data_IF_222249625461
#
_entry.id   IF_222249625461
#
_cell.length_a   1.000
_cell.length_b   1.000
_cell.length_c   1.000
_cell.angle_alpha   90.00
_cell.angle_beta   90.00
_cell.angle_gamma   90.00
#
_symmetry.space_group_name_H-M   'P 1'
#
loop_
_entity.id
_entity.type
_entity.pdbx_description
1 polymer ?
#
# COMPACT_ATOMS: atom_id res chain seq x y z
N UNK A 1 6.89 -16.59 9.35
CA UNK A 1 5.36 -17.09 8.69
C UNK A 1 5.60 -15.59 7.83
N UNK A 2 6.61 -15.73 6.64
CA UNK A 2 6.72 -14.68 6.10
C UNK A 2 5.45 -14.66 4.56
N UNK A 3 4.62 -13.45 4.77
CA UNK A 3 3.55 -13.52 3.37
C UNK A 3 3.65 -12.57 3.20
N UNK A 4 3.92 -12.73 1.69
CA UNK A 4 4.58 -11.73 0.42
C UNK A 4 3.29 -10.87 0.32
N UNK A 5 2.48 -11.11 0.64
CA UNK A 5 0.72 -10.19 0.15
C UNK A 5 1.06 -9.54 1.41
N UNK A 6 1.55 -9.81 2.81
CA UNK A 6 0.99 -9.23 3.76
C UNK A 6 2.24 -8.38 3.97
N UNK A 7 2.94 -8.55 3.17
CA UNK A 7 4.03 -7.31 3.43
C UNK A 7 4.19 -6.46 2.21
N UNK A 8 3.60 -6.71 1.01
CA UNK A 8 2.96 -5.82 -0.05
C UNK A 8 1.95 -4.96 0.66
N UNK A 9 1.25 -5.55 1.38
CA UNK A 9 0.19 -4.50 1.88
C UNK A 9 0.22 -4.00 2.87
N UNK A 10 1.23 -4.54 3.91
CA UNK A 10 1.88 -3.47 4.88
C UNK A 10 2.79 -1.93 4.25
N UNK A 11 3.42 -2.33 2.99
CA UNK A 11 4.32 -1.51 2.45
C UNK A 11 3.55 -0.38 1.97
N UNK A 12 2.99 -0.79 1.05
CA UNK A 12 1.56 0.09 0.27
C UNK A 12 0.84 0.86 1.11
N UNK A 13 0.03 -0.09 1.96
CA UNK A 13 -0.61 0.97 3.48
C UNK A 13 0.62 2.11 4.14
N UNK A 14 1.02 1.52 4.76
CA UNK A 14 2.11 2.89 4.92
C UNK A 14 2.44 3.89 4.25
N UNK A 15 3.15 3.43 2.95
CA UNK A 15 3.59 4.53 2.42
C UNK A 15 2.04 5.27 1.60
N UNK A 16 1.21 4.75 1.37
CA UNK A 16 0.20 5.30 1.00
C UNK A 16 -0.51 6.31 1.56
N UNK A 17 -0.66 6.37 3.49
CA UNK A 17 -1.18 6.97 3.97
C UNK A 17 -0.14 8.52 4.06
N UNK A 18 1.16 7.29 4.50
CA UNK A 18 2.09 9.10 3.95
C UNK A 18 1.90 9.95 3.49
N UNK A 19 1.73 8.82 1.63
CA UNK A 19 1.67 10.41 0.77
C UNK A 19 -0.01 11.11 0.45
N UNK A 20 -0.58 10.21 1.62
CA UNK A 20 -2.16 10.87 1.60
C UNK A 20 -2.09 11.92 2.27
N UNK A 21 -1.51 12.02 3.30
CA UNK A 21 -1.09 13.27 3.93
C UNK A 21 -0.28 14.03 4.11
N UNK A 22 0.37 14.11 3.25
CA UNK A 22 1.43 14.83 2.34
C UNK A 22 0.54 15.84 1.53
N UNK A 23 0.00 14.89 0.63
CA UNK A 23 -0.95 15.28 -0.42
C UNK A 23 -2.26 16.27 0.04
N UNK A 24 -2.50 16.09 1.61
CA UNK A 24 -3.30 17.03 2.19
C UNK A 24 -3.27 18.11 2.48
N UNK A 25 -1.78 18.18 3.32
CA UNK A 25 -1.35 18.79 3.76
C UNK A 25 -0.30 20.02 3.26
N UNK A 26 0.29 19.53 2.03
CA UNK A 26 1.22 20.44 1.27
C UNK A 26 0.30 19.99 -0.21
N UNK A 27 -0.40 19.58 -0.68
CA UNK A 27 -0.60 19.56 -1.95
C UNK A 27 -1.02 20.63 -3.08
N UNK A 28 -0.91 21.96 -2.35
CA UNK A 28 -1.52 23.38 -2.98
C UNK A 28 -0.11 24.38 -3.29
N UNK A 29 1.33 23.60 -2.57
CA UNK A 29 2.50 24.36 -2.72
C UNK A 29 2.75 24.37 -4.57
N UNK A 30 3.14 25.25 -5.00
CA UNK A 30 3.38 25.61 -5.91
C UNK A 30 4.36 25.71 -6.49
N UNK A 31 5.50 24.98 -5.60
CA UNK A 31 6.73 24.45 -6.21
C UNK A 31 6.48 23.38 -6.60
N UNK A 32 5.87 22.10 -6.15
CA UNK A 32 5.64 20.90 -5.75
C UNK A 32 4.27 20.65 -7.10
N UNK A 33 3.50 22.06 -7.48
CA UNK A 33 2.66 21.42 -8.37
C UNK A 33 3.49 21.80 -9.88
N UNK A 34 4.44 22.67 -9.87
CA UNK A 34 4.80 23.14 -11.04
C UNK A 34 5.81 22.01 -11.32
N UNK A 35 6.31 21.11 -10.56
CA UNK A 35 7.11 19.71 -10.79
C UNK A 35 6.32 18.96 -11.49
N UNK A 36 5.06 18.71 -11.00
CA UNK A 36 3.99 17.53 -11.33
C UNK A 36 3.00 18.29 -12.76
N UNK A 37 3.08 19.59 -12.94
CA UNK A 37 2.52 19.99 -14.25
C UNK A 37 1.16 19.89 -13.71
N UNK A 38 0.50 20.67 -12.54
CA UNK A 38 -0.42 21.32 -11.60
C UNK A 38 -1.56 20.18 -10.99
N UNK A 39 -1.00 19.14 -10.95
CA UNK A 39 -1.79 18.01 -9.71
C UNK A 39 -0.83 17.86 -8.82
N UNK A 40 -1.72 16.64 -7.77
CA UNK A 40 -1.32 16.81 -6.55
C UNK A 40 -0.55 15.68 -6.64
N UNK A 41 0.77 15.16 -7.07
CA UNK A 41 1.63 13.63 -7.54
C UNK A 41 0.90 12.98 -5.90
N UNK A 42 1.15 13.81 -4.96
CA UNK A 42 1.33 12.75 -3.75
C UNK A 42 -0.15 12.12 -3.31
N UNK A 43 -1.14 13.01 -3.53
CA UNK A 43 -2.35 12.69 -3.33
C UNK A 43 -2.90 11.14 -4.42
N UNK A 44 -2.65 11.71 -5.81
CA UNK A 44 -2.89 10.63 -6.62
C UNK A 44 -2.26 9.34 -6.47
N UNK A 45 -0.55 9.46 -6.03
CA UNK A 45 0.33 8.37 -5.57
C UNK A 45 -0.87 7.41 -4.40
N UNK A 46 -0.53 8.48 -3.29
CA UNK A 46 -1.11 7.96 -1.93
C UNK A 46 -2.02 7.20 -2.00
N UNK A 47 -3.57 7.67 -2.73
CA UNK A 47 -4.79 7.33 -3.39
C UNK A 47 -4.53 5.57 -4.25
N UNK A 48 -3.46 5.87 -5.11
CA UNK A 48 -3.56 4.28 -6.07
C UNK A 48 -2.96 3.38 -5.12
N UNK A 49 -1.34 3.54 -3.88
CA UNK A 49 -1.02 2.61 -3.26
C UNK A 49 -2.21 2.73 -2.37
N UNK A 50 -2.71 2.99 -1.37
CA UNK A 50 -3.97 2.42 -0.85
C UNK A 50 -4.99 1.75 -1.41
N UNK A 51 -5.44 1.91 -2.85
CA UNK A 51 -6.22 0.79 -3.19
C UNK A 51 -5.51 -0.86 -3.38
N UNK A 52 -4.05 -0.67 -4.29
CA UNK A 52 -3.68 -1.29 -4.45
C UNK A 52 -3.22 -2.07 -3.02
N UNK A 53 -2.86 -1.76 -1.75
CA UNK A 53 -2.56 -2.89 -0.66
C UNK A 53 -4.30 -3.19 -0.09
N UNK A 54 -5.44 -2.02 -0.05
CA UNK A 54 -6.47 -2.90 0.08
C UNK A 54 -6.67 -3.99 -0.65
N UNK A 55 -6.82 -3.93 -1.79
CA UNK A 55 -7.04 -5.25 -2.63
C UNK A 55 -5.80 -6.36 -2.02
N UNK A 56 -4.94 -5.92 -1.77
CA UNK A 56 -3.41 -7.52 -1.04
C UNK A 56 -4.42 -7.88 0.24
N UNK A 57 -4.75 -6.67 1.08
CA UNK A 57 -5.11 -7.33 2.50
C UNK A 57 -6.42 -7.98 2.05
N UNK A 58 -7.30 -7.55 0.87
CA UNK A 58 -8.39 -8.78 0.38
C UNK A 58 -8.07 -10.08 0.17
N UNK A 59 -7.12 -10.50 -0.57
CA UNK A 59 -6.29 -11.28 -0.86
C UNK A 59 -5.70 -12.30 0.31
N UNK A 60 -5.11 -11.53 0.98
CA UNK A 60 -4.52 -12.20 2.32
C UNK A 60 -6.10 -12.66 2.87
N UNK A 61 -7.23 -12.34 3.30
CA UNK A 61 -8.39 -12.28 3.94
C UNK A 61 -9.13 -13.65 3.11
N UNK A 62 -9.53 -13.41 1.94
CA UNK A 62 -9.53 -14.97 0.76
C UNK A 62 -9.26 -16.01 0.51
N UNK A 63 -7.87 -15.84 0.68
CA UNK A 63 -6.89 -16.64 0.32
C UNK A 63 -5.95 -16.90 1.29
N UNK A 64 -6.23 -17.32 3.14
CA UNK A 64 -5.35 -17.76 4.18
C UNK A 64 -3.95 -18.40 3.40
N UNK A 65 -2.54 -18.53 3.66
CA UNK A 65 -1.73 -19.78 3.53
C UNK A 65 -2.15 -20.82 4.78
N UNK A 66 -2.22 -22.14 4.30
CA UNK A 66 -2.49 -23.10 4.75
C UNK A 66 -0.72 -23.75 5.12
N UNK A 67 0.02 -23.77 6.48
CA UNK A 67 0.80 -24.51 6.53
C UNK A 67 0.60 -25.79 6.71
N UNK A 68 1.26 -26.33 6.22
CA UNK A 68 1.62 -27.98 5.50
C UNK A 68 2.17 -28.61 6.96
N UNK A 69 1.17 -29.45 7.80
CA UNK A 69 1.87 -30.13 9.20
C UNK A 69 2.86 -31.00 9.40
N UNK A 70 3.31 -30.47 9.72
CA UNK A 70 4.98 -31.09 9.62
C UNK A 70 4.40 -32.97 9.52
N UNK A 71 5.26 -33.56 8.48
CA UNK A 71 4.90 -35.09 8.10
C UNK A 71 5.37 -36.15 9.84
N UNK A 72 4.81 -36.41 9.92
CA UNK A 72 4.51 -37.93 11.39
C UNK A 72 5.65 -39.08 10.38
N UNK A 73 6.71 -38.46 10.85
CA UNK A 73 7.63 -39.52 10.37
C UNK A 73 7.69 -40.87 11.33
N UNK A 74 6.64 -41.77 10.64
CA UNK A 74 6.76 -42.92 11.33
C UNK A 74 8.04 -43.68 11.51
#
# INVERSE_FOLDING_TARGET
MFDLRSVIALLFGVYGIVLLVMGIVSGDDPENLAKTGGTNLNLDTGIGMLVIGALFVLWVYLRPLKLAAPEQQD
#
